data_IF_001241584969
#
_entry.id   IF_001241584969
#
_cell.length_a   1.000
_cell.length_b   1.000
_cell.length_c   1.000
_cell.angle_alpha   90.00
_cell.angle_beta   90.00
_cell.angle_gamma   90.00
#
_symmetry.space_group_name_H-M   'P 1'
#
loop_
_entity.id
_entity.type
_entity.pdbx_description
1 polymer ?
#
# COMPACT_ATOMS: atom_id res chain seq x y z
N UNK A 1 85.52 36.95 -22.66
CA UNK A 1 85.05 35.84 -22.42
C UNK A 1 83.45 35.26 -21.44
N UNK A 2 82.64 35.11 -22.61
CA UNK A 2 81.66 34.90 -22.13
C UNK A 2 81.05 33.79 -22.14
N UNK A 3 80.64 33.70 -20.94
CA UNK A 3 79.92 31.53 -20.78
C UNK A 3 78.47 31.90 -21.16
N UNK A 4 78.33 30.97 -22.37
CA UNK A 4 76.62 31.08 -22.76
C UNK A 4 76.29 30.05 -21.74
N UNK A 5 75.53 29.89 -21.10
CA UNK A 5 75.22 29.07 -20.10
C UNK A 5 73.69 28.34 -20.78
N UNK A 6 73.91 27.40 -21.83
CA UNK A 6 72.64 26.74 -22.62
C UNK A 6 71.61 26.37 -21.37
N UNK A 7 70.23 27.07 -20.98
CA UNK A 7 69.18 26.20 -20.63
C UNK A 7 68.63 25.43 -21.46
N UNK A 8 68.77 23.70 -20.78
CA UNK A 8 68.43 22.81 -21.60
C UNK A 8 67.18 23.00 -20.47
N UNK A 9 65.98 22.99 -22.00
CA UNK A 9 64.65 23.04 -21.54
C UNK A 9 64.24 21.27 -21.41
N UNK A 10 63.47 21.38 -19.99
CA UNK A 10 63.10 19.51 -19.84
C UNK A 10 62.19 19.51 -21.31
N UNK A 11 62.54 18.12 -21.30
CA UNK A 11 61.99 17.09 -22.66
C UNK A 11 60.94 17.12 -22.31
N UNK A 12 59.48 17.44 -23.31
CA UNK A 12 58.06 17.39 -23.13
C UNK A 12 57.85 15.97 -22.07
N UNK A 13 58.69 14.86 -22.37
CA UNK A 13 58.12 13.70 -21.04
C UNK A 13 58.68 13.77 -19.86
N UNK A 14 59.53 14.49 -19.58
CA UNK A 14 59.79 15.22 -18.22
C UNK A 14 59.17 15.77 -17.71
N UNK A 15 58.53 16.62 -18.27
CA UNK A 15 57.36 17.73 -18.02
C UNK A 15 55.76 17.04 -17.66
N UNK A 16 55.07 16.35 -18.94
CA UNK A 16 54.48 14.96 -18.44
C UNK A 16 54.23 14.20 -17.83
N UNK A 17 55.75 13.56 -17.14
CA UNK A 17 56.31 12.74 -16.01
C UNK A 17 55.73 13.52 -14.68
N UNK A 18 56.45 14.53 -14.23
CA UNK A 18 56.28 15.18 -13.21
C UNK A 18 55.38 16.27 -13.18
N UNK A 19 53.96 16.11 -14.42
CA UNK A 19 52.72 16.85 -13.98
C UNK A 19 52.05 15.67 -13.18
N UNK A 20 51.65 16.46 -11.82
CA UNK A 20 50.60 15.67 -11.06
C UNK A 20 49.53 16.45 -11.16
N UNK A 21 49.14 17.30 -12.09
CA UNK A 21 47.21 17.59 -12.07
C UNK A 21 46.38 16.87 -12.49
N UNK A 22 47.12 15.88 -13.70
CA UNK A 22 46.19 14.81 -14.46
C UNK A 22 45.53 13.68 -13.15
N UNK A 23 46.09 13.71 -12.08
CA UNK A 23 45.78 12.39 -11.03
C UNK A 23 44.61 12.81 -10.61
N UNK A 24 44.40 13.80 -9.70
CA UNK A 24 43.20 14.60 -9.30
C UNK A 24 42.00 14.42 -10.32
N UNK A 25 41.97 14.54 -11.52
CA UNK A 25 41.22 14.51 -12.54
C UNK A 25 40.80 13.02 -12.68
N UNK A 26 41.49 12.19 -12.68
CA UNK A 26 41.36 10.35 -12.81
C UNK A 26 40.70 9.78 -11.64
N UNK A 27 40.78 10.52 -10.31
CA UNK A 27 40.89 9.85 -8.75
C UNK A 27 39.59 10.72 -8.55
N UNK A 28 38.58 11.87 -9.30
CA UNK A 28 37.54 12.76 -9.52
C UNK A 28 36.62 11.48 -10.58
N UNK A 29 37.12 11.15 -11.55
CA UNK A 29 36.73 10.40 -12.59
C UNK A 29 35.91 9.01 -12.08
N UNK A 30 37.44 8.52 -11.32
CA UNK A 30 36.32 7.15 -10.87
C UNK A 30 35.95 7.10 -9.58
N UNK A 31 36.18 7.89 -8.71
CA UNK A 31 35.20 8.49 -7.47
C UNK A 31 34.12 8.87 -7.70
N UNK A 32 33.53 9.72 -8.78
CA UNK A 32 32.62 10.36 -8.89
C UNK A 32 31.31 9.19 -10.09
N UNK A 33 31.46 8.09 -10.17
CA UNK A 33 30.65 7.19 -10.23
C UNK A 33 29.98 6.46 -9.56
N UNK A 34 30.89 6.34 -7.89
CA UNK A 34 30.99 5.61 -7.18
C UNK A 34 29.90 6.11 -5.98
N UNK A 35 30.51 7.54 -6.00
CA UNK A 35 29.72 8.34 -5.07
C UNK A 35 27.77 9.16 -5.63
N UNK A 36 28.25 8.74 -6.81
CA UNK A 36 26.36 9.06 -7.82
C UNK A 36 25.95 7.85 -7.70
N UNK A 37 26.25 6.66 -7.50
CA UNK A 37 25.75 5.63 -7.65
C UNK A 37 25.22 5.40 -6.27
N UNK A 38 25.42 5.48 -5.66
CA UNK A 38 25.77 5.70 -3.28
C UNK A 38 24.63 6.65 -3.56
N UNK A 39 24.32 7.45 -3.97
CA UNK A 39 23.32 8.87 -3.88
C UNK A 39 21.81 8.47 -4.25
N UNK A 40 22.04 7.96 -5.15
CA UNK A 40 21.07 7.32 -6.07
C UNK A 40 20.11 6.20 -4.95
N UNK A 41 21.20 5.26 -5.00
CA UNK A 41 20.82 4.22 -4.17
C UNK A 41 20.22 4.74 -2.55
N UNK A 42 20.64 5.79 -1.96
CA UNK A 42 19.90 6.26 -1.15
C UNK A 42 18.79 6.50 -0.86
N UNK A 43 18.35 7.63 -1.99
CA UNK A 43 17.59 8.65 -2.79
C UNK A 43 16.02 7.76 -2.72
N UNK A 44 16.70 6.09 -3.69
CA UNK A 44 15.73 4.87 -4.09
C UNK A 44 15.63 4.81 -2.48
N UNK A 45 16.11 3.89 -1.77
CA UNK A 45 15.65 3.68 -0.26
C UNK A 45 14.81 4.64 0.61
N UNK A 46 15.10 5.99 0.61
CA UNK A 46 14.34 6.91 1.11
C UNK A 46 13.07 6.87 0.51
N UNK A 47 12.46 6.51 -0.99
CA UNK A 47 11.30 6.63 -1.43
C UNK A 47 10.67 5.25 -1.17
N UNK A 48 11.59 4.30 -1.34
CA UNK A 48 10.62 3.02 -0.66
C UNK A 48 9.63 2.84 0.65
N UNK A 49 11.20 3.31 1.80
CA UNK A 49 10.41 3.57 2.72
C UNK A 49 9.30 4.89 3.27
N UNK A 50 9.52 5.74 2.43
CA UNK A 50 7.95 6.85 2.63
C UNK A 50 6.96 6.22 1.65
N UNK A 51 7.29 4.97 0.99
CA UNK A 51 6.21 4.39 0.57
C UNK A 51 5.47 3.58 1.03
N UNK A 52 5.96 3.06 1.84
CA UNK A 52 5.77 1.93 2.86
C UNK A 52 5.01 2.30 4.19
N UNK A 53 5.64 3.39 4.75
CA UNK A 53 4.72 4.24 5.40
C UNK A 53 3.53 4.83 4.96
N UNK A 54 3.22 5.46 3.85
CA UNK A 54 2.14 6.21 3.11
C UNK A 54 1.03 4.99 2.93
N UNK A 55 1.51 3.73 2.54
CA UNK A 55 0.69 2.37 2.27
C UNK A 55 -0.03 1.83 4.06
N UNK A 56 1.15 2.20 4.67
CA UNK A 56 0.53 1.85 6.36
C UNK A 56 -0.74 2.91 6.72
N UNK A 57 0.05 4.04 6.66
CA UNK A 57 -0.99 5.04 6.84
C UNK A 57 -2.53 4.78 6.12
N UNK A 58 -1.91 4.62 4.77
CA UNK A 58 -3.83 4.73 4.75
C UNK A 58 -4.93 3.60 4.58
N UNK A 59 -3.69 2.30 4.91
CA UNK A 59 -4.38 1.59 5.63
C UNK A 59 -5.17 1.27 6.97
N UNK A 60 -4.42 1.77 7.86
CA UNK A 60 -5.15 2.31 9.29
C UNK A 60 -6.01 3.51 8.83
N UNK A 61 -6.01 4.70 8.51
CA UNK A 61 -6.87 5.85 8.16
C UNK A 61 -8.37 5.22 7.84
N UNK A 62 -8.06 4.10 6.26
CA UNK A 62 -9.42 3.49 5.62
C UNK A 62 -10.00 2.74 6.91
N UNK A 63 -9.20 1.80 7.84
CA UNK A 63 -9.79 0.82 8.38
C UNK A 63 -10.59 1.51 10.04
N UNK A 64 -10.25 2.65 10.40
CA UNK A 64 -10.07 3.46 11.21
C UNK A 64 -11.93 4.01 10.95
N UNK A 65 -11.74 4.37 9.46
CA UNK A 65 -12.73 5.16 9.22
C UNK A 65 -13.97 4.43 8.68
N UNK A 66 -13.11 2.91 8.33
CA UNK A 66 -14.64 2.09 7.79
C UNK A 66 -15.52 1.60 8.57
N UNK A 67 -14.32 1.45 10.32
CA UNK A 67 -14.94 1.08 11.52
C UNK A 67 -16.35 1.87 12.24
N UNK A 68 -15.96 3.24 11.89
CA UNK A 68 -17.03 4.44 12.47
C UNK A 68 -18.15 4.91 11.26
N UNK A 69 -17.79 4.89 9.86
CA UNK A 69 -18.74 5.24 8.86
C UNK A 69 -20.05 4.49 9.14
N UNK A 70 -21.07 5.13 8.92
CA UNK A 70 -22.42 4.71 9.07
C UNK A 70 -23.81 5.84 9.46
N UNK A 71 -25.03 5.33 9.40
CA UNK A 71 -26.34 6.10 8.94
C UNK A 71 -26.79 5.93 10.59
N UNK A 72 -26.55 6.81 11.44
CA UNK A 72 -28.11 6.50 12.74
C UNK A 72 -29.20 6.41 12.49
N UNK A 73 -29.71 5.54 13.14
CA UNK A 73 -30.68 5.20 13.07
C UNK A 73 -31.68 6.00 14.62
N UNK A 74 -32.70 5.66 14.87
CA UNK A 74 -34.11 6.69 15.76
C UNK A 74 -33.65 5.49 17.04
N UNK A 75 -33.62 4.37 16.20
CA UNK A 75 -33.22 3.46 17.43
C UNK A 75 -32.24 3.43 18.51
N UNK A 76 -30.92 4.24 18.11
CA UNK A 76 -29.71 4.25 18.08
C UNK A 76 -28.74 3.26 17.30
N UNK A 77 -29.36 2.45 16.75
CA UNK A 77 -28.48 1.76 15.44
C UNK A 77 -27.34 2.46 14.40
N UNK A 78 -26.77 2.05 14.10
CA UNK A 78 -25.80 2.01 12.87
C UNK A 78 -26.08 1.45 11.88
N UNK A 79 -26.03 1.74 10.81
CA UNK A 79 -26.51 1.19 9.34
C UNK A 79 -25.42 1.60 8.64
N UNK A 80 -24.51 0.23 7.97
CA UNK A 80 -23.38 0.56 7.12
C UNK A 80 -23.98 0.95 5.36
N UNK A 81 -23.40 1.76 4.70
CA UNK A 81 -24.34 1.67 3.68
C UNK A 81 -23.67 1.93 3.16
N UNK A 82 -23.42 1.06 1.45
CA UNK A 82 -22.48 1.26 0.42
C UNK A 82 -21.74 2.48 -0.01
N UNK A 83 -22.76 3.75 0.52
CA UNK A 83 -22.48 4.90 -0.55
C UNK A 83 -21.05 5.33 0.78
N UNK A 84 -21.48 4.97 1.75
CA UNK A 84 -20.19 4.99 3.03
C UNK A 84 -18.72 4.21 3.14
N UNK A 85 -19.04 3.43 2.30
CA UNK A 85 -18.11 2.08 2.06
C UNK A 85 -17.29 3.03 0.87
N UNK A 86 -18.22 2.98 -0.08
CA UNK A 86 -17.33 4.22 -1.22
C UNK A 86 -16.44 5.32 -0.78
N UNK A 87 -17.34 6.31 -0.02
CA UNK A 87 -16.79 7.35 0.19
C UNK A 87 -15.14 7.23 1.42
N UNK A 88 -15.29 6.03 1.85
CA UNK A 88 -13.88 6.07 2.49
C UNK A 88 -12.75 5.18 1.44
N UNK A 89 -13.23 4.44 0.60
CA UNK A 89 -12.86 3.91 -0.20
C UNK A 89 -12.00 4.81 -1.72
N UNK A 90 -12.93 5.67 -1.75
CA UNK A 90 -12.97 6.55 -2.41
C UNK A 90 -11.45 7.91 -1.79
N UNK A 91 -11.81 8.04 -0.35
CA UNK A 91 -10.84 8.89 0.33
C UNK A 91 -8.97 8.32 0.79
N UNK A 92 -9.14 7.16 0.27
CA UNK A 92 -8.08 6.03 0.50
C UNK A 92 -7.39 6.43 -0.94
N UNK A 93 -8.38 6.41 -2.26
CA UNK A 93 -7.57 6.21 -3.18
C UNK A 93 -6.89 7.81 -3.95
N UNK A 94 -7.51 8.83 -3.26
CA UNK A 94 -7.31 10.24 -3.14
C UNK A 94 -6.09 9.93 -2.54
N UNK A 95 -6.02 9.64 -1.28
CA UNK A 95 -4.68 9.77 -0.89
C UNK A 95 -3.36 9.14 -1.11
N UNK A 96 -3.60 7.66 -1.75
CA UNK A 96 -2.64 7.09 -2.28
C UNK A 96 -2.26 7.39 -3.95
N UNK A 97 -3.12 8.65 -4.58
CA UNK A 97 -3.32 8.87 -6.28
C UNK A 97 -1.59 9.46 -6.31
N UNK A 98 -0.99 10.26 -5.39
CA UNK A 98 0.63 10.49 -5.40
C UNK A 98 1.16 9.17 -5.85
N UNK A 99 1.33 8.01 -5.32
CA UNK A 99 2.04 6.64 -5.62
C UNK A 99 1.54 5.62 -6.63
N UNK A 100 -0.16 6.48 -7.37
CA UNK A 100 -0.68 5.01 -8.00
C UNK A 100 -1.26 4.16 -7.61
N UNK A 101 -1.68 4.27 -6.06
CA UNK A 101 -2.37 2.60 -5.25
C UNK A 101 -3.14 2.39 -5.82
N UNK A 102 -4.00 2.75 -6.48
CA UNK A 102 -5.15 1.63 -7.17
C UNK A 102 -4.72 1.51 -8.68
N UNK A 103 -3.88 1.86 -9.37
CA UNK A 103 -3.13 1.07 -10.78
C UNK A 103 -2.58 0.13 -10.82
N UNK A 104 -1.58 0.35 -9.13
CA UNK A 104 -0.26 -0.38 -8.73
C UNK A 104 -0.45 -1.54 -7.97
N UNK A 105 -1.76 -0.93 -7.37
CA UNK A 105 -2.51 -2.01 -6.25
C UNK A 105 -3.77 -2.55 -6.05
N UNK A 106 -3.76 -2.91 -5.22
CA UNK A 106 -5.67 -3.33 -4.65
C UNK A 106 -5.40 -2.89 -3.15
N UNK A 107 -6.82 -2.52 -2.71
CA UNK A 107 -7.21 -2.90 -1.33
C UNK A 107 -8.46 -3.27 -1.29
N UNK A 108 -8.45 -4.08 -0.45
CA UNK A 108 -9.59 -5.11 0.28
C UNK A 108 -10.20 -4.54 0.94
N UNK A 109 -11.40 -4.64 1.49
CA UNK A 109 -11.91 -4.24 2.94
C UNK A 109 -12.87 -5.30 3.28
N UNK A 110 -12.43 -6.01 4.46
CA UNK A 110 -13.68 -7.17 5.05
C UNK A 110 -13.97 -6.85 6.23
N UNK A 111 -15.58 -7.06 6.41
CA UNK A 111 -16.08 -7.18 7.58
C UNK A 111 -16.08 -8.72 8.13
N UNK A 112 -15.34 -9.02 9.17
CA UNK A 112 -15.09 -10.25 10.35
C UNK A 112 -16.06 -9.79 10.88
N UNK A 113 -16.83 -10.91 11.40
CA UNK A 113 -17.96 -10.78 12.01
C UNK A 113 -18.24 -11.93 13.13
N UNK A 114 -17.89 -11.79 14.32
CA UNK A 114 -18.78 -12.93 15.39
C UNK A 114 -20.32 -13.53 15.38
N UNK A 115 -20.30 -14.44 15.47
CA UNK A 115 -22.21 -15.37 16.14
C UNK A 115 -21.86 -16.16 16.27
N UNK A 116 -22.26 -16.89 17.58
CA UNK A 116 -22.48 -18.29 17.47
C UNK A 116 -20.87 -18.88 18.17
N UNK A 117 -19.90 -18.05 18.81
CA UNK A 117 -18.58 -18.97 19.05
C UNK A 117 -17.64 -19.02 17.26
N UNK A 118 -18.03 -18.35 16.48
CA UNK A 118 -17.30 -18.52 15.09
C UNK A 118 -17.05 -17.20 14.58
N UNK A 119 -16.53 -16.71 13.97
CA UNK A 119 -16.16 -15.57 12.67
C UNK A 119 -16.37 -16.10 11.23
N UNK A 120 -16.75 -14.79 10.43
CA UNK A 120 -17.27 -14.94 8.98
C UNK A 120 -16.86 -13.94 8.55
N UNK A 121 -16.22 -13.87 7.80
CA UNK A 121 -16.24 -13.29 6.52
C UNK A 121 -17.07 -12.39 5.84
N UNK A 122 -18.10 -11.57 6.21
CA UNK A 122 -19.41 -11.43 5.69
C UNK A 122 -19.41 -10.74 4.05
N UNK A 123 -18.90 -9.79 3.97
CA UNK A 123 -18.67 -9.26 2.85
C UNK A 123 -17.28 -8.69 3.08
N UNK A 124 -17.11 -8.31 1.55
CA UNK A 124 -16.35 -7.89 1.28
C UNK A 124 -15.96 -6.45 0.02
N UNK A 125 -15.29 -5.46 -0.28
CA UNK A 125 -14.93 -4.07 -1.18
C UNK A 125 -13.62 -4.23 -1.32
N UNK A 126 -13.72 -4.11 -2.32
CA UNK A 126 -12.28 -3.91 -3.02
C UNK A 126 -12.02 -3.04 -4.10
N UNK A 127 -11.06 -2.24 -4.34
CA UNK A 127 -10.72 -1.41 -5.15
C UNK A 127 -9.11 -0.97 -5.72
N UNK A 128 -9.03 -1.14 -6.71
CA UNK A 128 -7.62 -1.51 -7.84
C UNK A 128 -7.93 -2.16 -9.15
N UNK A 129 -6.80 -2.24 -9.81
CA UNK A 129 -7.17 -2.83 -11.09
C UNK A 129 -6.36 -4.18 -10.92
N UNK A 130 -5.02 -4.06 -9.93
CA UNK A 130 -4.62 -5.91 -10.20
C UNK A 130 -5.54 -6.75 -10.08
N UNK A 131 -5.72 -7.61 -10.60
CA UNK A 131 -6.40 -9.07 -10.72
C UNK A 131 -5.97 -10.82 -10.49
N UNK A 132 -4.66 -10.40 -10.30
CA UNK A 132 -3.63 -11.59 -10.31
C UNK A 132 -3.99 -12.17 -8.52
N UNK A 133 -4.29 -13.44 -8.43
CA UNK A 133 -4.08 -13.89 -7.35
C UNK A 133 -3.05 -13.43 -5.94
N UNK A 134 -2.19 -12.92 -6.26
CA UNK A 134 -1.22 -11.70 -4.97
C UNK A 134 -1.62 -10.33 -4.66
N UNK A 135 -2.86 -9.95 -5.57
CA UNK A 135 -3.48 -8.87 -4.60
C UNK A 135 -4.83 -9.78 -3.84
N UNK A 136 -5.27 -10.41 -4.21
CA UNK A 136 -6.72 -11.04 -3.81
C UNK A 136 -6.57 -11.12 -2.28
N UNK A 137 -7.23 -11.28 -1.24
CA UNK A 137 -7.20 -11.04 -0.22
C UNK A 137 -6.25 -12.24 0.47
N UNK A 138 -5.33 -12.28 1.03
CA UNK A 138 -4.86 -13.39 1.63
C UNK A 138 -5.01 -14.18 2.60
N UNK A 139 -6.08 -13.77 3.76
CA UNK A 139 -6.90 -14.31 4.69
C UNK A 139 -8.07 -14.40 4.56
N UNK A 140 -8.61 -14.91 3.40
CA UNK A 140 -9.70 -15.58 3.20
C UNK A 140 -10.78 -14.28 2.27
N UNK A 141 -11.72 -14.95 1.59
CA UNK A 141 -12.52 -14.32 0.92
C UNK A 141 -14.30 -15.09 1.12
N UNK A 142 -14.97 -14.25 0.30
CA UNK A 142 -16.49 -14.83 0.52
C UNK A 142 -16.98 -14.68 -0.83
N UNK A 143 -17.79 -15.48 -0.88
CA UNK A 143 -18.74 -15.43 -2.15
C UNK A 143 -19.84 -14.32 -2.36
N UNK A 144 -19.99 -13.43 -1.00
CA UNK A 144 -20.75 -12.43 -0.93
C UNK A 144 -20.67 -11.52 -1.40
N UNK A 145 -21.09 -11.44 -2.81
CA UNK A 145 -20.70 -10.17 -3.73
C UNK A 145 -21.20 -9.00 -3.26
N UNK A 146 -22.91 -8.78 -2.89
CA UNK A 146 -24.01 -8.14 -2.86
C UNK A 146 -23.78 -7.46 -1.30
N UNK A 147 -23.09 -8.21 -0.02
CA UNK A 147 -22.74 -8.01 1.06
C UNK A 147 -24.37 -7.87 1.69
N UNK A 148 -25.75 -7.99 0.94
CA UNK A 148 -27.00 -7.45 0.85
C UNK A 148 -27.58 -9.56 0.93
N UNK A 149 -27.35 -10.13 1.99
CA UNK A 149 -28.40 -10.97 2.51
C UNK A 149 -29.40 -10.64 3.50
N UNK A 150 -30.39 -10.31 3.36
CA UNK A 150 -31.55 -9.86 3.51
C UNK A 150 -32.03 -10.74 5.07
N UNK A 151 -31.97 -10.02 6.19
CA UNK A 151 -32.41 -10.87 7.45
C UNK A 151 -31.51 -11.74 8.13
N UNK A 152 -30.56 -11.69 7.27
CA UNK A 152 -29.11 -12.79 8.04
C UNK A 152 -27.92 -12.20 8.24
N UNK A 153 -28.16 -11.66 9.89
CA UNK A 153 -26.85 -11.08 10.51
C UNK A 153 -25.76 -12.33 10.29
N UNK A 154 -24.72 -11.56 10.28
CA UNK A 154 -23.36 -12.44 10.65
C UNK A 154 -23.14 -13.59 10.10
N UNK A 155 -23.95 -13.62 8.27
CA UNK A 155 -23.46 -14.70 7.12
C UNK A 155 -22.03 -14.50 6.61
N UNK A 156 -21.39 -15.46 5.68
CA UNK A 156 -20.57 -15.34 4.71
C UNK A 156 -19.87 -16.33 4.79
N UNK A 157 -18.95 -16.31 4.80
CA UNK A 157 -17.50 -17.84 4.91
C UNK A 157 -17.10 -17.65 6.35
N UNK A 158 -16.93 -19.41 6.49
CA UNK A 158 -16.37 -19.18 8.16
C UNK A 158 -14.65 -19.04 7.90
N UNK A 159 -14.19 -18.30 8.86
CA UNK A 159 -12.70 -18.43 9.09
C UNK A 159 -12.21 -18.81 10.76
N UNK A 160 -11.24 -19.32 10.74
CA UNK A 160 -10.52 -19.08 12.16
C UNK A 160 -10.44 -17.36 12.56
N UNK A 161 -9.94 -16.63 11.74
CA UNK A 161 -9.75 -15.17 12.40
C UNK A 161 -8.93 -14.55 10.73
N UNK A 162 -8.70 -13.45 11.01
CA UNK A 162 -7.78 -12.44 9.69
C UNK A 162 -6.28 -12.24 9.85
N UNK A 163 -5.44 -12.60 9.45
CA UNK A 163 -4.04 -12.16 9.81
C UNK A 163 -3.17 -13.11 9.55
N UNK A 164 -2.00 -12.88 9.96
CA UNK A 164 -1.01 -14.07 10.39
C UNK A 164 -1.24 -14.81 11.01
N UNK A 165 -1.33 -16.13 11.48
CA UNK A 165 -1.43 -17.48 12.29
C UNK A 165 -0.35 -16.97 13.42
N UNK A 166 0.24 -16.22 13.22
CA UNK A 166 0.95 -16.10 14.90
C UNK A 166 0.29 -14.86 15.45
N UNK A 167 -0.79 -14.01 14.45
CA UNK A 167 -1.14 -12.45 15.19
C UNK A 167 -2.68 -12.41 14.40
N UNK A 168 -3.82 -13.14 14.38
CA UNK A 168 -4.91 -13.40 13.71
C UNK A 168 -5.65 -12.76 14.75
N UNK A 169 -6.53 -11.68 13.81
CA UNK A 169 -7.73 -10.89 14.75
C UNK A 169 -8.56 -11.30 14.62
N UNK A 170 -9.41 -11.57 15.52
CA UNK A 170 -10.57 -11.99 15.85
C UNK A 170 -11.75 -10.79 16.13
N UNK A 171 -13.22 -10.91 15.59
CA UNK A 171 -14.17 -10.03 15.70
C UNK A 171 -14.79 -10.16 17.57
N UNK A 172 -14.87 -9.70 18.22
CA UNK A 172 -15.51 -9.33 19.85
C UNK A 172 -16.52 -10.05 19.58
N UNK A 173 -17.40 -10.90 20.81
CA UNK A 173 -18.42 -11.80 20.90
C UNK A 173 -19.46 -10.59 20.20
N UNK A 174 -21.02 -11.33 18.88
CA UNK A 174 -21.58 -10.05 18.85
C UNK A 174 -21.17 -8.77 18.61
N UNK A 175 -19.94 -8.29 17.45
CA UNK A 175 -19.21 -7.37 16.83
C UNK A 175 -18.94 -7.79 15.92
N UNK A 176 -18.15 -6.90 15.31
CA UNK A 176 -17.15 -7.27 14.14
C UNK A 176 -16.06 -5.91 14.21
N UNK A 177 -15.43 -6.53 13.09
CA UNK A 177 -13.80 -5.94 12.94
C UNK A 177 -13.65 -5.71 11.50
N UNK A 178 -13.53 -4.34 10.97
CA UNK A 178 -13.04 -4.25 9.86
C UNK A 178 -11.62 -4.68 9.80
N UNK A 179 -11.63 -5.37 8.24
CA UNK A 179 -9.79 -5.94 7.96
C UNK A 179 -9.84 -5.09 6.96
N UNK A 180 -8.39 -4.38 6.77
CA UNK A 180 -8.38 -3.58 5.41
C UNK A 180 -6.88 -4.58 5.45
N UNK A 181 -6.42 -4.78 3.68
CA UNK A 181 -5.75 -5.71 3.19
C UNK A 181 -5.06 -4.32 2.15
N UNK A 182 -3.97 -4.18 1.67
CA UNK A 182 -3.57 -3.82 0.92
C UNK A 182 -2.35 -3.70 0.49
N UNK A 183 -2.34 -4.53 -0.97
CA UNK A 183 -1.41 -5.24 -1.86
C UNK A 183 -0.86 -3.77 -2.89
N UNK A 184 -0.13 -3.86 -2.72
CA UNK A 184 0.95 -2.49 -3.97
C UNK A 184 2.27 -2.64 -3.94
N UNK A 185 2.48 -2.69 -5.78
CA UNK A 185 4.10 -2.77 -6.09
C UNK A 185 4.40 -1.59 -6.39
N UNK A 186 5.59 -1.07 -5.03
CA UNK A 186 6.20 0.33 -5.63
C UNK A 186 7.08 -0.31 -6.85
N UNK A 187 7.27 1.16 -7.60
CA UNK A 187 8.04 1.14 -9.00
C UNK A 187 9.05 2.21 -8.56
N UNK A 188 10.27 1.74 -8.56
CA UNK A 188 11.90 2.52 -8.92
C UNK A 188 11.84 3.74 -9.51
N UNK A 189 11.72 5.03 -8.65
CA UNK A 189 11.72 6.45 -9.20
C UNK A 189 12.98 6.53 -9.85
N UNK A 190 14.13 5.81 -9.56
CA UNK A 190 15.46 6.11 -10.36
C UNK A 190 15.80 4.94 -11.15
N UNK A 191 15.62 4.24 -10.66
CA UNK A 191 16.37 2.94 -11.61
C UNK A 191 15.68 1.48 -10.95
N UNK A 192 14.99 0.60 -12.05
CA UNK A 192 14.92 -0.67 -11.63
C UNK A 192 15.98 -1.67 -11.42
N UNK A 193 17.38 -1.56 -11.56
CA UNK A 193 18.11 -2.04 -11.57
C UNK A 193 18.44 -2.75 -10.10
N UNK A 194 18.01 -2.15 -9.39
CA UNK A 194 18.52 -2.41 -8.08
C UNK A 194 17.44 -2.60 -7.25
N UNK A 195 16.37 -3.41 -7.86
CA UNK A 195 15.45 -3.84 -7.19
C UNK A 195 15.02 -5.30 -8.39
N UNK A 196 15.28 -6.23 -6.96
CA UNK A 196 14.73 -7.65 -8.18
C UNK A 196 13.40 -7.45 -8.63
N UNK A 197 12.83 -7.91 -9.92
CA UNK A 197 11.84 -8.28 -10.53
C UNK A 197 11.23 -6.43 -11.42
N UNK A 198 12.09 -5.50 -11.12
CA UNK A 198 11.99 -3.82 -11.00
C UNK A 198 11.10 -3.62 -10.43
N UNK A 199 10.60 -3.74 -9.30
CA UNK A 199 9.31 -3.50 -8.33
C UNK A 199 9.18 -4.64 -6.86
N UNK A 200 8.77 -3.55 -6.05
CA UNK A 200 9.42 -3.96 -4.66
C UNK A 200 7.39 -3.88 -4.10
N UNK A 201 7.30 -5.55 -3.68
CA UNK A 201 5.72 -5.73 -2.98
C UNK A 201 5.83 -5.35 -1.71
N UNK A 202 4.96 -4.18 -1.30
CA UNK A 202 4.21 -3.74 0.00
C UNK A 202 2.72 -4.50 0.45
N UNK A 203 3.31 -5.64 1.17
CA UNK A 203 1.69 -5.41 1.89
C UNK A 203 1.62 -5.00 3.43
N UNK A 204 0.14 -4.67 3.58
CA UNK A 204 0.18 -4.28 4.67
C UNK A 204 -1.40 -4.68 4.93
N UNK A 205 -1.55 -4.67 6.28
CA UNK A 205 -2.84 -5.14 6.89
C UNK A 205 -3.28 -4.01 7.87
N UNK A 206 -4.42 -4.11 8.09
CA UNK A 206 -4.92 -3.09 9.39
C UNK A 206 -6.05 -3.02 9.70
N UNK A 207 -6.36 -3.50 10.88
CA UNK A 207 -7.95 -3.85 11.61
C UNK A 207 -8.54 -2.55 12.97
N UNK A 208 -9.72 -2.45 12.70
CA UNK A 208 -10.32 -1.94 13.92
C UNK A 208 -11.45 -2.17 14.10
N UNK A 209 -11.76 -2.46 15.42
CA UNK A 209 -13.64 -3.20 15.90
C UNK A 209 -14.21 -1.88 15.58
N UNK A 210 -15.42 -2.53 15.22
CA UNK A 210 -16.55 -2.17 15.24
C UNK A 210 -17.32 -1.29 16.74
N UNK A 211 -17.46 -0.45 16.99
CA UNK A 211 -17.41 0.29 18.08
C UNK A 211 -19.03 1.12 18.43
N UNK A 212 -19.49 1.03 17.56
CA UNK A 212 -20.74 1.70 17.18
C UNK A 212 -21.67 0.18 17.71
N UNK A 213 -23.19 0.73 17.40
CA UNK A 213 -24.23 -0.48 17.88
C UNK A 213 -24.70 -0.71 16.29
N UNK A 214 -24.29 -1.24 15.28
CA UNK A 214 -23.99 -1.55 14.14
C UNK A 214 -25.26 -2.26 14.30
N UNK A 215 -25.56 -2.74 12.49
CA UNK A 215 -26.95 -3.88 12.40
C UNK A 215 -26.01 -4.56 11.33
N UNK A 216 -25.47 -5.57 11.18
CA UNK A 216 -24.52 -6.67 11.14
C UNK A 216 -25.84 -7.60 9.97
N UNK A 217 -26.56 -7.13 9.66
CA UNK A 217 -28.11 -7.77 8.81
C UNK A 217 -27.19 -7.99 7.48
N UNK A 218 -27.12 -6.91 6.56
CA UNK A 218 -26.36 -6.41 5.34
C UNK A 218 -25.99 -5.04 5.71
N UNK A 219 -25.40 -4.57 4.21
CA UNK A 219 -24.84 -3.33 3.72
C UNK A 219 -26.25 -2.88 2.94
N UNK A 220 -26.62 -1.83 3.53
CA UNK A 220 -27.68 -0.95 2.76
C UNK A 220 -27.48 0.10 1.85
N UNK A 221 -28.27 0.08 0.82
CA UNK A 221 -27.95 0.53 -0.36
C UNK A 221 -29.87 1.62 -0.72
N UNK A 222 -29.76 2.41 0.17
CA UNK A 222 -31.41 3.15 0.10
C UNK A 222 -30.98 3.70 -1.11
N UNK A 223 -31.95 4.43 -1.49
CA UNK A 223 -32.07 5.20 -2.64
C UNK A 223 -31.71 6.93 -2.57
N UNK A 224 -30.60 7.45 -3.50
CA UNK A 224 -30.20 6.89 -4.46
C UNK A 224 -28.90 5.84 -4.17
N UNK A 225 -29.38 4.78 -5.22
CA UNK A 225 -28.69 3.42 -4.68
C UNK A 225 -27.09 3.53 -5.30
N UNK A 226 -25.71 3.33 -4.32
CA UNK A 226 -24.75 3.64 -5.23
C UNK A 226 -24.33 2.10 -5.61
N UNK A 227 -23.33 2.45 -6.53
CA UNK A 227 -22.62 1.24 -7.15
C UNK A 227 -21.46 0.17 -6.08
N UNK A 228 -21.76 -0.33 -5.32
CA UNK A 228 -20.55 -1.56 -4.55
C UNK A 228 -19.47 -1.46 -5.76
N UNK A 229 -18.36 -1.38 -5.12
CA UNK A 229 -16.87 -1.82 -4.95
C UNK A 229 -16.79 -3.35 -4.42
N UNK A 230 -17.63 -4.12 -5.26
CA UNK A 230 -17.36 -5.44 -5.17
C UNK A 230 -16.29 -6.18 -5.59
N UNK A 231 -15.35 -7.15 -5.25
CA UNK A 231 -14.22 -7.63 -5.57
C UNK A 231 -13.74 -8.28 -6.55
N UNK A 232 -14.85 -8.70 -7.42
CA UNK A 232 -14.77 -9.27 -9.12
C UNK A 232 -14.85 -7.75 -9.96
N UNK A 233 -15.16 -6.88 -9.29
CA UNK A 233 -14.23 -5.65 -10.11
C UNK A 233 -13.23 -4.58 -9.76
N UNK A 234 -12.35 -4.30 -10.99
CA UNK A 234 -11.35 -4.38 -10.97
C UNK A 234 -11.06 -2.84 -11.92
N UNK A 235 -11.56 -2.27 -10.75
CA UNK A 235 -11.32 -0.85 -11.37
C UNK A 235 -10.48 0.36 -10.15
N UNK A 236 -9.70 1.03 -11.39
CA UNK A 236 -8.78 2.58 -10.36
C UNK A 236 -9.76 3.39 -9.62
N UNK A 237 -11.83 3.49 -10.16
CA UNK A 237 -12.32 4.43 -9.55
C UNK A 237 -13.45 3.89 -9.11
#
# INVERSE_FOLDING_TARGET
>A
MHLTIARRTPSLLRRLRDNRSGVALVEFGFSLPIVLSLGCYGVECANLAMANLRVSQIALNLADNASRVGSMQSDNTSQLREIDINDVLTASRLQGAPWDLTNRGRITVSSLEENGGKQYIHWQRCLGTKSTSDYTSHYGTTSILSGSQAGVAFQGTQVAGMGPTTAQVTAPPSSGVIFVEINYDYAPVISSLWIPNGFARIRYIASYVVRDKRVFDRVYNPSPTATPYTCDRFTAS
#
